data_IF_673488714855
#
_entry.id   IF_673488714855
#
_cell.length_a   1.000
_cell.length_b   1.000
_cell.length_c   1.000
_cell.angle_alpha   90.00
_cell.angle_beta   90.00
_cell.angle_gamma   90.00
#
_symmetry.space_group_name_H-M   'P 1'
#
loop_
_entity.id
_entity.type
_entity.pdbx_description
1 polymer ?
#
# COMPACT_ATOMS: atom_id res chain seq x y z
N UNK A 1 -13.21 3.07 17.63
CA UNK A 1 -12.81 2.76 16.64
C UNK A 1 -12.43 1.65 16.63
N UNK A 2 -13.07 0.70 15.67
CA UNK A 2 -12.96 -0.80 15.06
C UNK A 2 -11.07 -0.42 14.86
N UNK A 3 -10.85 -2.26 14.89
CA UNK A 3 -9.43 -2.73 14.20
C UNK A 3 -9.12 -2.18 13.12
N UNK A 4 -10.47 -2.41 12.40
CA UNK A 4 -10.32 -1.90 11.07
C UNK A 4 -9.98 -0.68 10.46
N UNK A 5 -10.46 0.79 11.41
CA UNK A 5 -10.06 1.79 11.00
C UNK A 5 -9.01 2.16 11.40
N UNK A 6 -8.01 1.38 12.01
CA UNK A 6 -6.93 2.26 12.31
C UNK A 6 -5.81 1.41 11.03
N UNK A 7 -6.29 -0.01 10.08
CA UNK A 7 -5.77 -0.40 9.28
C UNK A 7 -6.23 0.60 7.83
N UNK A 8 -7.72 1.27 7.91
CA UNK A 8 -7.80 2.12 6.78
C UNK A 8 -7.09 3.23 7.09
N UNK A 9 -6.52 3.87 8.39
CA UNK A 9 -5.45 5.09 8.34
C UNK A 9 -3.99 4.49 8.29
N UNK A 10 -4.08 3.42 8.43
CA UNK A 10 -2.42 2.54 8.58
C UNK A 10 -1.96 2.61 6.73
N UNK A 11 -2.86 2.50 6.01
CA UNK A 11 -2.37 1.97 4.59
C UNK A 11 -1.72 3.49 3.87
N UNK A 12 -2.35 5.00 4.03
CA UNK A 12 -2.26 6.20 3.61
C UNK A 12 -1.08 6.97 4.33
N UNK A 13 -0.89 6.60 5.64
CA UNK A 13 -0.18 6.89 6.63
C UNK A 13 0.57 6.16 6.11
N UNK A 14 1.53 5.05 5.57
CA UNK A 14 2.38 4.37 5.57
C UNK A 14 2.75 5.06 4.00
N UNK A 15 2.13 5.15 3.11
CA UNK A 15 2.29 5.45 1.58
C UNK A 15 2.62 6.95 1.49
N UNK A 16 1.97 8.34 2.75
CA UNK A 16 2.40 9.31 2.73
C UNK A 16 3.71 9.55 3.13
N UNK A 17 4.03 8.48 4.14
CA UNK A 17 5.57 8.53 4.22
C UNK A 17 6.42 8.59 3.95
N UNK A 18 6.43 7.90 2.78
CA UNK A 18 6.93 7.91 1.97
C UNK A 18 7.17 8.90 0.67
N UNK A 19 5.75 9.58 0.87
CA UNK A 19 6.54 10.87 -0.11
C UNK A 19 7.13 11.69 0.83
N UNK A 20 6.50 12.21 1.79
CA UNK A 20 7.35 12.56 2.79
C UNK A 20 8.65 12.84 2.90
N UNK A 21 9.12 11.48 3.16
CA UNK A 21 10.55 11.16 3.04
C UNK A 21 11.07 11.49 1.86
N UNK A 22 10.95 11.34 0.43
CA UNK A 22 11.18 11.57 -0.63
C UNK A 22 11.21 13.36 -0.50
N UNK A 23 10.26 13.81 -0.24
CA UNK A 23 10.19 15.67 -0.43
C UNK A 23 10.92 15.61 0.35
N UNK A 24 11.30 15.76 1.95
CA UNK A 24 12.12 16.32 2.72
C UNK A 24 13.28 15.76 3.08
N UNK A 25 13.63 14.52 2.47
CA UNK A 25 15.14 14.15 2.34
C UNK A 25 16.02 14.42 1.36
N UNK A 26 17.29 13.71 1.36
CA UNK A 26 18.17 13.54 0.41
C UNK A 26 18.24 12.56 -0.79
N UNK A 27 16.64 11.83 0.16
CA UNK A 27 16.17 10.29 -0.72
C UNK A 27 16.15 10.17 -2.12
N UNK A 28 15.75 9.98 -2.87
CA UNK A 28 15.27 10.51 -4.07
C UNK A 28 13.46 9.65 -3.92
N UNK A 29 12.33 10.70 -4.51
CA UNK A 29 10.88 10.25 -4.40
C UNK A 29 10.69 8.96 -4.54
N UNK A 30 11.07 8.52 -5.66
CA UNK A 30 11.19 7.08 -6.24
C UNK A 30 11.24 6.21 -5.15
N UNK A 31 12.74 5.67 -4.24
CA UNK A 31 12.84 4.79 -3.36
C UNK A 31 11.76 5.56 -2.37
N UNK A 32 11.62 6.69 -1.59
CA UNK A 32 10.78 6.88 -1.08
C UNK A 32 9.25 6.05 -1.17
N UNK A 33 8.67 6.27 -2.39
CA UNK A 33 7.63 5.71 -2.75
C UNK A 33 7.67 4.28 -2.55
N UNK A 34 8.28 3.81 -3.30
CA UNK A 34 8.81 1.95 -2.69
C UNK A 34 8.61 1.55 -1.71
N UNK A 35 9.17 2.50 -0.57
CA UNK A 35 9.54 1.85 0.61
C UNK A 35 7.85 2.48 0.87
N UNK A 36 7.80 2.84 0.86
CA UNK A 36 6.09 3.27 1.78
C UNK A 36 4.83 2.11 1.19
N UNK A 37 4.77 2.05 -0.21
CA UNK A 37 4.30 0.53 -0.49
C UNK A 37 4.71 -0.52 -0.14
N UNK A 38 5.85 -0.93 -0.04
CA UNK A 38 6.49 -2.32 0.52
C UNK A 38 5.41 -2.03 2.35
N UNK A 39 5.73 -1.04 2.91
CA UNK A 39 5.00 -1.17 3.87
C UNK A 39 4.23 -1.09 4.65
N UNK A 40 3.30 -0.23 3.16
CA UNK A 40 1.77 -0.73 2.91
C UNK A 40 1.01 -2.12 3.14
N UNK A 41 2.00 -2.81 2.59
CA UNK A 41 1.63 -4.14 1.91
C UNK A 41 0.75 -5.05 3.07
N UNK A 42 1.49 -5.14 4.33
CA UNK A 42 0.99 -5.86 5.43
C UNK A 42 -0.30 -5.70 5.70
N UNK A 43 -0.77 -4.23 5.69
CA UNK A 43 -2.13 -3.64 5.99
C UNK A 43 -2.90 -3.84 4.76
N UNK A 44 -2.61 -3.81 3.64
CA UNK A 44 -3.43 -4.35 2.64
C UNK A 44 -3.89 -6.00 2.62
N UNK A 45 -2.79 -6.59 2.58
CA UNK A 45 -2.90 -7.83 3.04
C UNK A 45 -4.10 -8.12 4.46
N UNK A 46 -3.66 -8.05 5.37
CA UNK A 46 -4.31 -8.07 6.45
C UNK A 46 -6.13 -7.53 6.15
N UNK A 47 -6.05 -6.58 5.58
CA UNK A 47 -7.57 -5.69 5.14
C UNK A 47 -8.60 -6.57 4.29
N UNK A 48 -7.64 -6.68 3.34
CA UNK A 48 -8.33 -7.90 1.97
C UNK A 48 -8.13 -9.05 2.17
N UNK A 49 -7.26 -9.70 2.46
CA UNK A 49 -7.14 -10.69 2.45
C UNK A 49 -7.69 -12.46 3.46
N UNK A 50 -7.26 -11.20 4.59
CA UNK A 50 -7.19 -11.81 6.13
C UNK A 50 -8.37 -11.70 6.95
N UNK A 51 -8.62 -10.19 6.65
CA UNK A 51 -9.90 -10.12 8.40
C UNK A 51 -10.78 -9.37 7.24
N UNK A 52 -11.08 -9.49 6.39
CA UNK A 52 -12.08 -8.73 5.51
C UNK A 52 -13.15 -7.85 6.04
N UNK A 53 -13.89 -6.96 6.45
CA UNK A 53 -15.08 -6.48 7.23
C UNK A 53 -16.73 -6.96 6.57
N UNK A 54 -16.09 -7.15 5.50
CA UNK A 54 -17.35 -8.11 4.71
C UNK A 54 -17.24 -8.79 4.03
N UNK A 55 -18.50 -9.83 3.76
CA UNK A 55 -17.94 -11.09 3.22
C UNK A 55 -17.81 -10.52 1.37
N UNK A 56 -16.59 -10.25 0.82
CA UNK A 56 -16.34 -10.44 -0.43
C UNK A 56 -16.51 -11.36 -1.24
N UNK A 57 -16.54 -11.04 -2.55
CA UNK A 57 -16.84 -11.68 -3.84
C UNK A 57 -15.36 -12.36 -4.05
N UNK A 58 -15.02 -13.31 -4.35
CA UNK A 58 -13.62 -13.90 -5.10
C UNK A 58 -13.90 -13.34 -6.19
N UNK A 59 -14.52 -12.18 -6.93
CA UNK A 59 -14.59 -11.34 -8.40
C UNK A 59 -13.33 -9.92 -7.01
N UNK A 60 -13.92 -9.62 -6.69
CA UNK A 60 -13.43 -8.22 -5.90
C UNK A 60 -12.02 -8.68 -5.23
N UNK A 61 -11.98 -9.89 -4.35
CA UNK A 61 -10.67 -9.88 -3.54
C UNK A 61 -9.04 -9.88 -5.31
N UNK A 62 -9.68 -10.77 -6.03
CA UNK A 62 -8.99 -10.95 -7.62
C UNK A 62 -8.80 -9.36 -7.56
N UNK A 63 -9.62 -8.52 -8.13
CA UNK A 63 -9.51 -7.16 -8.60
C UNK A 63 -8.27 -6.61 -7.39
N UNK A 64 -8.63 -6.73 -6.38
CA UNK A 64 -7.99 -5.87 -5.50
C UNK A 64 -6.34 -6.07 -5.29
N UNK A 65 -6.54 -7.75 -5.46
CA UNK A 65 -4.96 -8.53 -5.86
C UNK A 65 -4.39 -7.62 -6.33
N UNK A 66 -4.88 -8.00 -7.78
CA UNK A 66 -4.77 -7.53 -9.48
C UNK A 66 -4.02 -5.99 -9.27
N UNK A 67 -4.90 -5.14 -8.89
CA UNK A 67 -4.52 -3.83 -8.67
C UNK A 67 -3.38 -3.41 -8.01
N UNK A 68 -3.41 -3.96 -6.57
CA UNK A 68 -2.17 -3.64 -5.55
C UNK A 68 -0.92 -4.07 -6.26
N UNK A 69 -0.76 -5.58 -6.71
CA UNK A 69 0.70 -5.94 -7.76
C UNK A 69 0.90 -5.37 -8.72
N UNK A 70 0.06 -4.43 -9.78
CA UNK A 70 0.03 -3.65 -10.44
C UNK A 70 1.11 -1.99 -10.14
N UNK A 71 0.41 -2.47 -8.87
CA UNK A 71 0.62 -0.76 -7.88
C UNK A 71 2.27 -0.87 -7.31
N UNK A 72 2.43 -1.75 -6.94
CA UNK A 72 3.54 -2.53 -6.95
C UNK A 72 4.72 -2.83 -7.83
N UNK A 73 4.27 -3.27 -9.23
CA UNK A 73 5.16 -3.47 -9.80
C UNK A 73 5.98 -1.95 -10.69
N UNK A 74 4.73 -1.02 -10.80
CA UNK A 74 4.54 0.24 -11.42
C UNK A 74 5.89 1.00 -10.15
N UNK A 75 5.39 1.17 -9.33
CA UNK A 75 6.32 1.75 -8.51
C UNK A 75 8.20 1.81 -8.36
N UNK A 76 8.13 0.14 -8.38
CA UNK A 76 9.61 -0.70 -8.34
C UNK A 76 10.12 0.07 -9.73
N UNK A 77 9.09 -0.14 -11.18
CA UNK A 77 9.69 0.73 -12.47
C UNK A 77 10.46 1.73 -12.36
N UNK A 78 9.45 2.54 -11.81
CA UNK A 78 9.63 4.04 -11.15
C UNK A 78 11.28 3.80 -10.88
N UNK A 79 11.79 3.06 -9.78
CA UNK A 79 12.45 4.09 -9.02
C UNK A 79 13.47 2.69 -9.93
N UNK A 80 13.42 2.29 -10.26
CA UNK A 80 15.00 2.10 -11.16
C UNK A 80 15.25 2.27 -12.72
N UNK A 81 14.49 2.93 -13.53
CA UNK A 81 14.39 3.87 -14.35
C UNK A 81 14.98 5.29 -14.28
#
# INVERSE_FOLDING_TARGET
MYRYDWILVAIPVALLSGWIIGVLTVVPIEYGMVAGVVLATPFVYDAIFRNPPLPESDVQRAFAAILWHVLVVWTIIVAVW
#
